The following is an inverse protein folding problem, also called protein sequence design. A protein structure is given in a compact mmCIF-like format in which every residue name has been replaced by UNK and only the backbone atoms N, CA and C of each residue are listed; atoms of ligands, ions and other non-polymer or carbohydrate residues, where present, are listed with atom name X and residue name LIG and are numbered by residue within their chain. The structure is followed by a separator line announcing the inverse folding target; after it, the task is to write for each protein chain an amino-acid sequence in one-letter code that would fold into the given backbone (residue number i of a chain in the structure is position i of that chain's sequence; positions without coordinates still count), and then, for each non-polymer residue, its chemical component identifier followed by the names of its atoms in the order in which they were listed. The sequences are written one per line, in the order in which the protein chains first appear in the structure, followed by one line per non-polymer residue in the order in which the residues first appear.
data_IF_836868502115
#
_entry.id   IF_836868502115
#
_cell.length_a   1.000
_cell.length_b   1.000
_cell.length_c   1.000
_cell.angle_alpha   90.00
_cell.angle_beta   90.00
_cell.angle_gamma   90.00
#
_symmetry.space_group_name_H-M   'P 1'
#
loop_
_entity.id
_entity.type
_entity.pdbx_description
1 polymer ?
#
# COMPACT_ATOMS: atom_id res chain seq x y z
N UNK A 1 -0.09 4.06 16.49
CA UNK A 1 -0.27 5.13 15.22
C UNK A 1 -1.35 4.09 14.23
N UNK A 2 -1.93 4.88 13.48
CA UNK A 2 -2.30 3.99 12.13
C UNK A 2 -1.06 3.60 11.02
N UNK A 3 -1.27 3.62 9.71
CA UNK A 3 -0.73 3.81 8.93
C UNK A 3 -0.50 5.26 8.20
N UNK A 4 0.45 6.00 8.74
CA UNK A 4 0.43 7.62 8.59
C UNK A 4 1.10 7.63 7.68
N UNK A 5 1.24 9.11 6.73
CA UNK A 5 2.38 9.51 5.50
C UNK A 5 3.52 8.91 5.85
N UNK A 6 4.06 8.77 4.50
CA UNK A 6 5.56 8.45 4.35
C UNK A 6 6.07 6.95 4.93
N UNK A 7 5.55 6.35 5.90
CA UNK A 7 5.91 5.16 6.58
C UNK A 7 6.31 3.67 5.59
N UNK A 8 5.18 3.88 4.01
CA UNK A 8 5.15 3.17 3.22
C UNK A 8 6.72 3.16 2.72
N UNK A 9 7.43 3.95 2.84
CA UNK A 9 8.72 4.17 1.71
C UNK A 9 9.97 3.22 2.86
N UNK A 10 9.46 3.05 4.14
CA UNK A 10 10.07 2.31 4.54
C UNK A 10 10.47 0.69 4.44
N UNK A 11 8.63 0.83 3.89
CA UNK A 11 8.80 -1.16 3.57
C UNK A 11 9.54 -1.39 1.97
N UNK A 12 8.61 -0.04 1.14
CA UNK A 12 8.92 -0.44 0.04
C UNK A 12 10.60 -0.55 -0.79
N UNK A 13 11.94 0.25 0.64
CA UNK A 13 13.47 0.69 0.45
C UNK A 13 13.51 -1.28 0.84
N UNK A 14 13.45 -1.99 2.19
CA UNK A 14 13.68 -2.93 2.70
C UNK A 14 14.62 -2.20 3.89
N UNK A 15 14.27 -0.96 4.60
CA UNK A 15 15.04 -0.62 5.08
C UNK A 15 14.46 -1.08 6.65
N UNK A 16 14.35 -1.91 6.89
CA UNK A 16 13.87 -2.49 7.92
C UNK A 16 14.57 -2.60 9.19
N UNK A 17 16.12 -1.18 9.28
CA UNK A 17 17.28 -0.93 10.31
C UNK A 17 16.40 0.73 10.50
N UNK A 18 15.77 1.63 9.83
CA UNK A 18 14.88 2.68 10.28
C UNK A 18 15.78 3.61 9.64
N UNK A 19 17.36 3.67 8.92
CA UNK A 19 17.62 4.54 8.87
C UNK A 19 17.06 6.21 7.92
N UNK A 20 17.26 6.86 8.49
CA UNK A 20 16.82 8.09 8.48
C UNK A 20 15.53 8.09 9.36
N UNK A 21 14.73 7.80 9.79
CA UNK A 21 13.80 7.53 10.69
C UNK A 21 13.70 8.07 11.72
N UNK A 22 14.42 8.22 12.47
CA UNK A 22 14.70 8.87 13.93
C UNK A 22 15.58 10.49 14.03
N UNK A 23 13.61 10.81 13.79
CA UNK A 23 14.29 12.14 13.29
C UNK A 23 12.52 13.17 14.36
N UNK A 24 12.36 14.78 14.73
CA UNK A 24 11.58 15.28 15.02
C UNK A 24 9.71 15.03 14.59
N UNK A 25 9.81 14.41 13.30
CA UNK A 25 8.91 14.31 12.41
C UNK A 25 8.52 13.10 11.84
N UNK A 26 9.62 11.97 12.15
CA UNK A 26 9.53 10.44 11.34
C UNK A 26 10.10 9.47 12.49
N UNK A 27 9.18 8.53 12.32
CA UNK A 27 9.53 7.28 13.40
C UNK A 27 9.91 6.50 12.61
N UNK A 28 10.63 5.69 13.27
CA UNK A 28 10.77 3.97 12.74
C UNK A 28 10.02 2.91 13.04
N UNK A 29 9.07 2.45 11.77
CA UNK A 29 8.09 1.52 11.71
C UNK A 29 8.22 0.61 12.08
N UNK A 30 9.69 0.43 12.73
CA UNK A 30 9.90 -1.43 12.55
C UNK A 30 10.49 -1.74 14.34
N UNK A 31 10.16 -0.69 14.77
CA UNK A 31 10.71 -0.20 16.19
C UNK A 31 9.67 -1.04 17.73
N UNK A 32 9.85 -2.27 18.22
CA UNK A 32 9.42 -2.99 18.92
C UNK A 32 7.97 -3.63 18.26
N UNK A 33 8.04 -3.77 16.82
CA UNK A 33 7.51 -4.45 15.91
C UNK A 33 7.15 -6.03 15.66
N UNK A 34 5.72 -6.64 15.74
CA UNK A 34 5.94 -7.72 15.63
C UNK A 34 6.55 -8.45 14.16
N UNK A 35 7.16 -9.85 14.06
CA UNK A 35 7.44 -10.27 12.76
C UNK A 35 7.24 -10.01 11.08
N UNK A 36 6.01 -9.75 11.37
CA UNK A 36 4.64 -9.27 10.24
C UNK A 36 5.43 -8.24 9.30
N UNK A 37 5.77 -7.09 10.44
CA UNK A 37 6.32 -5.73 9.82
C UNK A 37 7.61 -6.34 8.79
N UNK A 38 8.47 -6.79 9.11
CA UNK A 38 9.68 -6.92 8.37
C UNK A 38 9.77 -8.15 7.43
N UNK A 39 8.45 -9.22 7.55
CA UNK A 39 7.98 -9.69 5.98
C UNK A 39 7.23 -9.32 5.20
N UNK A 40 6.42 -7.83 5.60
CA UNK A 40 5.67 -7.54 5.09
C UNK A 40 6.68 -6.42 3.89
N UNK A 41 7.64 -5.73 4.25
CA UNK A 41 8.89 -4.97 4.13
C UNK A 41 9.93 -5.86 2.71
N UNK A 42 10.05 -7.28 3.36
CA UNK A 42 10.25 -8.27 2.21
C UNK A 42 9.51 -8.15 0.87
N UNK A 43 8.15 -8.45 1.18
CA UNK A 43 7.25 -8.27 0.30
C UNK A 43 7.07 -7.50 -0.65
N UNK A 44 6.80 -6.31 0.19
CA UNK A 44 6.67 -4.72 -0.49
C UNK A 44 7.62 -4.86 -1.57
N UNK A 45 9.46 -5.09 -1.07
CA UNK A 45 10.55 -4.64 -1.52
C UNK A 45 10.55 -5.77 -3.09
N UNK A 46 10.48 -7.19 -2.75
CA UNK A 46 10.68 -7.39 -3.82
C UNK A 46 9.64 -7.91 -4.65
N UNK A 47 7.78 -7.12 -4.17
CA UNK A 47 7.20 -6.73 -5.69
C UNK A 47 7.70 -5.24 -6.75
N UNK A 48 8.36 -4.55 -5.80
CA UNK A 48 8.40 -3.45 -6.77
C UNK A 48 9.90 -3.66 -7.25
N UNK A 49 10.85 -4.55 -6.62
CA UNK A 49 11.78 -4.99 -7.87
C UNK A 49 11.65 -5.58 -8.97
N UNK A 50 10.70 -6.19 -8.97
CA UNK A 50 9.93 -7.57 -9.77
C UNK A 50 9.15 -6.72 -10.73
N UNK A 51 8.76 -5.10 -10.48
CA UNK A 51 7.95 -4.48 -11.15
C UNK A 51 8.87 -3.47 -12.21
N UNK A 52 9.94 -3.07 -11.39
CA UNK A 52 10.79 -2.25 -12.38
C UNK A 52 11.46 -3.04 -13.21
N UNK A 53 11.64 -4.57 -13.23
CA UNK A 53 12.38 -4.85 -14.05
C UNK A 53 11.70 -5.69 -14.86
N UNK A 54 10.18 -5.96 -14.66
CA UNK A 54 9.42 -7.12 -15.18
C UNK A 54 7.97 -6.79 -15.90
N UNK A 55 7.65 -5.24 -15.46
CA UNK A 55 6.66 -4.36 -15.27
C UNK A 55 5.89 -5.83 -14.78
N UNK A 56 5.89 -6.33 -13.98
CA UNK A 56 5.23 -7.19 -13.37
C UNK A 56 5.41 -7.68 -11.51
N UNK A 57 4.45 -6.92 -10.79
CA UNK A 57 5.15 -7.20 -9.36
C UNK A 57 4.51 -8.78 -9.03
N UNK A 58 4.38 -9.97 -9.52
CA UNK A 58 4.27 -11.27 -8.71
C UNK A 58 5.18 -12.05 -9.51
N UNK A 59 6.13 -12.00 -10.14
CA UNK A 59 7.88 -12.72 -9.77
C UNK A 59 8.63 -12.49 -9.35
N UNK A 60 8.16 -11.66 -7.80
CA UNK A 60 8.75 -11.41 -6.56
C UNK A 60 8.99 -12.78 -6.00
N UNK A 61 8.53 -13.70 -5.68
CA UNK A 61 9.02 -15.15 -5.33
C UNK A 61 9.29 -14.75 -3.49
N UNK A 62 8.06 -13.61 -3.28
CA UNK A 62 7.89 -13.35 -1.78
C UNK A 62 6.92 -14.06 -1.55
N UNK A 63 6.01 -14.20 -2.10
CA UNK A 63 4.20 -14.93 -1.70
C UNK A 63 3.84 -15.31 -2.78
N UNK A 64 2.78 -16.18 -2.35
CA UNK A 64 1.95 -16.80 -3.69
C UNK A 64 0.49 -16.12 -3.59
N UNK A 65 0.32 -14.84 -3.24
CA UNK A 65 -0.74 -14.15 -3.62
C UNK A 65 -0.49 -12.92 -4.59
N UNK A 66 -0.85 -12.88 -5.87
CA UNK A 66 -1.27 -12.00 -6.42
C UNK A 66 -1.35 -10.99 -6.61
N UNK A 67 -0.82 -9.95 -7.12
CA UNK A 67 -0.94 -8.63 -7.02
C UNK A 67 -2.20 -8.34 -8.71
N UNK A 68 -3.50 -8.44 -8.73
CA UNK A 68 -4.32 -8.62 -10.08
C UNK A 68 -3.85 -7.33 -10.81
N UNK A 69 -3.90 -7.23 -11.92
CA UNK A 69 -4.29 -5.89 -12.36
C UNK A 69 -5.18 -5.03 -12.52
N UNK A 70 -5.52 -4.10 -12.81
CA UNK A 70 -6.67 -3.20 -11.76
C UNK A 70 -7.11 -2.54 -13.52
N UNK A 71 -8.80 -3.39 -13.80
CA UNK A 71 -9.44 -2.83 -14.53
C UNK A 71 -10.66 -2.27 -14.25
N UNK A 72 -11.27 -1.94 -15.13
CA UNK A 72 -12.64 -1.17 -14.93
C UNK A 72 -13.79 -2.34 -14.36
N UNK A 73 -13.65 -3.36 -15.02
CA UNK A 73 -14.43 -4.73 -14.94
C UNK A 73 -13.88 -5.80 -13.81
N UNK A 74 -12.71 -4.97 -13.07
CA UNK A 74 -11.99 -6.04 -12.30
C UNK A 74 -11.16 -4.74 -11.41
N UNK A 75 -11.93 -4.33 -10.83
CA UNK A 75 -11.32 -3.02 -10.07
C UNK A 75 -10.96 -3.68 -8.56
N UNK A 76 -10.29 -4.30 -8.42
CA UNK A 76 -9.48 -4.81 -7.13
C UNK A 76 -8.28 -4.14 -7.06
N UNK A 77 -7.83 -4.13 -5.61
CA UNK A 77 -6.48 -3.05 -5.25
C UNK A 77 -6.06 -4.36 -4.10
N UNK A 78 -4.62 -4.58 -4.43
CA UNK A 78 -3.75 -4.91 -3.07
C UNK A 78 -3.77 -4.32 -1.40
N UNK A 79 -3.98 -4.98 -0.95
CA UNK A 79 -3.98 -4.10 0.28
C UNK A 79 -2.87 -5.09 1.45
N UNK A 80 -1.77 -4.15 1.76
CA UNK A 80 -0.63 -4.36 2.80
C UNK A 80 -0.98 -4.19 3.76
N UNK A 81 -0.60 -5.02 5.23
CA UNK A 81 -1.86 -5.22 6.19
C UNK A 81 -0.92 -6.08 7.28
N UNK A 82 -0.11 -5.41 8.34
CA UNK A 82 0.74 -5.78 9.33
C UNK A 82 -0.03 -6.84 9.79
N UNK A 83 -1.23 -6.08 10.51
CA UNK A 83 -1.93 -6.88 11.97
C UNK A 83 -2.97 -7.42 11.28
N UNK A 84 -3.17 -8.16 10.55
CA UNK A 84 -4.49 -9.16 10.08
C UNK A 84 -3.28 -10.68 9.96
N UNK A 85 -4.09 -12.06 10.31
CA UNK A 85 -3.45 -13.00 9.49
C UNK A 85 -2.88 -13.25 8.90
N UNK A 86 -3.55 -12.13 7.41
CA UNK A 86 -2.78 -12.34 5.94
C UNK A 86 -2.90 -11.19 5.95
N UNK A 87 -1.21 -10.66 5.59
CA UNK A 87 -0.36 -9.85 5.73
C UNK A 87 -0.54 -9.22 4.16
N UNK A 88 -1.50 -9.65 3.46
CA UNK A 88 -1.56 -9.29 1.87
C UNK A 88 -3.09 -9.90 1.66
N UNK A 89 -4.44 -8.88 1.02
CA UNK A 89 -5.39 -8.96 0.37
C UNK A 89 -5.79 -8.64 -1.02
N UNK A 90 -6.37 -9.50 -1.56
CA UNK A 90 -7.11 -8.47 -2.67
C UNK A 90 -8.61 -8.35 -2.35
N UNK A 91 -8.86 -7.00 -2.53
CA UNK A 91 -10.01 -6.89 -2.00
C UNK A 91 -10.69 -5.31 -3.49
N UNK A 92 -11.97 -6.03 -3.49
CA UNK A 92 -12.58 -4.87 -4.42
C UNK A 92 -13.21 -3.84 -3.73
N UNK A 93 -13.23 -2.48 -4.03
CA UNK A 93 -14.15 -1.60 -4.48
C UNK A 93 -13.46 -0.86 -2.59
N UNK A 94 -12.13 -1.36 -1.95
CA UNK A 94 -11.73 -0.56 -0.89
C UNK A 94 -11.93 1.38 -0.77
N UNK A 95 -12.27 1.80 0.10
CA UNK A 95 -12.99 2.93 0.27
C UNK A 95 -14.14 3.71 -0.57
N UNK A 96 -14.47 2.66 -1.50
CA UNK A 96 -15.39 3.60 -2.76
C UNK A 96 -16.55 4.29 -2.44
N UNK A 97 -17.02 3.80 -1.16
CA UNK A 97 -18.40 4.09 -0.41
C UNK A 97 -17.77 5.83 -0.24
N UNK A 98 -17.07 6.39 1.13
CA UNK A 98 -16.35 7.00 1.02
C UNK A 98 -15.47 8.13 0.12
N UNK A 99 -14.98 7.53 -0.80
CA UNK A 99 -14.60 8.47 -2.11
C UNK A 99 -15.77 9.04 -3.07
N UNK A 100 -16.79 7.99 -3.18
CA UNK A 100 -18.44 8.38 -3.43
C UNK A 100 -19.09 9.67 -2.67
N UNK A 101 -18.91 9.49 -1.87
CA UNK A 101 -19.64 10.61 -0.55
C UNK A 101 -19.11 11.96 -0.98
N UNK A 102 -17.38 12.31 -0.86
CA UNK A 102 -16.99 13.19 -0.93
C UNK A 102 -16.74 13.80 -2.41
N UNK A 103 -16.73 12.77 -3.67
CA UNK A 103 -16.83 13.18 -5.17
C UNK A 103 -17.90 13.75 -5.02
N UNK A 104 -19.25 13.67 -4.61
CA UNK A 104 -20.41 13.98 -4.48
C UNK A 104 -20.59 15.13 -4.00
N UNK A 105 -20.13 15.73 -3.37
CA UNK A 105 -20.04 16.43 -2.26
C UNK A 105 -18.94 17.78 -3.32
N UNK A 106 -17.83 17.60 -3.48
CA UNK A 106 -16.96 18.39 -4.17
C UNK A 106 -17.60 18.62 -5.43
N UNK A 107 -17.58 18.15 -6.23
CA UNK A 107 -18.24 18.22 -7.96
C UNK A 107 -18.73 19.81 -7.85
N UNK A 108 -20.22 19.34 -7.07
CA UNK A 108 -21.14 20.65 -7.12
C UNK A 108 -20.81 22.01 -6.69
N UNK A 109 -19.58 22.02 -6.08
CA UNK A 109 -18.70 23.27 -5.45
C UNK A 109 -17.79 23.61 -6.15
N UNK A 110 -17.01 22.53 -6.96
CA UNK A 110 -15.83 22.94 -7.95
C UNK A 110 -15.32 22.67 -8.81
N UNK A 111 -16.35 21.41 -9.04
CA UNK A 111 -16.74 21.32 -11.05
C UNK A 111 -17.60 21.94 -12.09
N UNK A 112 -16.89 22.85 -12.66
CA UNK A 112 -17.64 23.58 -13.52
C UNK A 112 -18.33 22.39 -14.51
N UNK A 113 -19.40 22.23 -14.30
CA UNK A 113 -19.93 21.29 -15.51
C UNK A 113 -19.49 21.76 -16.64
N UNK A 114 -18.76 21.53 -17.83
CA UNK A 114 -18.67 21.58 -18.91
C UNK A 114 -19.57 20.50 -19.47
N UNK A 115 -20.52 21.32 -20.14
CA UNK A 115 -21.77 20.61 -20.67
C UNK A 115 -20.81 19.54 -22.01
#
# INVERSE_FOLDING_TARGET
MGATHFQEVAFVLDNTKGVGYKTAVAEDPFTDEPPTFFKLATIMSRMWVSFIVNQYPNYSGATDIEWPIYTLENPVNMHFNVNMTNILAVEPYYRAAGIAYIQDRLVPLYGSASD
#
